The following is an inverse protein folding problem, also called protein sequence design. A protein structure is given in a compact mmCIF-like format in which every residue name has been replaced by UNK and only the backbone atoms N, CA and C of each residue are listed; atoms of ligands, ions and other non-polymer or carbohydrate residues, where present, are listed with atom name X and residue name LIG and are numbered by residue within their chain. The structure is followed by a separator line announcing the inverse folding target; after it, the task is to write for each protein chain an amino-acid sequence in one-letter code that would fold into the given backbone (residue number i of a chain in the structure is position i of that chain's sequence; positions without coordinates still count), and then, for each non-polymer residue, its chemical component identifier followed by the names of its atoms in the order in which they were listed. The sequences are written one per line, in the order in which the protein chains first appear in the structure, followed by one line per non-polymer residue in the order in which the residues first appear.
data_IF_641625095474
#
_entry.id   IF_641625095474
#
_cell.length_a   1.000
_cell.length_b   1.000
_cell.length_c   1.000
_cell.angle_alpha   90.00
_cell.angle_beta   90.00
_cell.angle_gamma   90.00
#
_symmetry.space_group_name_H-M   'P 1'
#
loop_
_entity.id
_entity.type
_entity.pdbx_description
1 polymer ?
#
# COMPACT_ATOMS: atom_id res chain seq x y z
N UNK A 1 -9.19 -21.36 -19.31
CA UNK A 1 -9.97 -21.92 -18.24
C UNK A 1 -9.32 -20.20 -17.57
N UNK A 2 -10.77 -20.35 -16.76
CA UNK A 2 -10.85 -18.97 -15.97
C UNK A 2 -10.16 -19.09 -14.80
N UNK A 3 -8.82 -18.12 -13.94
CA UNK A 3 -8.76 -18.03 -12.76
C UNK A 3 -9.48 -17.45 -12.42
N UNK A 4 -10.53 -18.33 -11.04
CA UNK A 4 -11.37 -18.07 -9.65
C UNK A 4 -11.00 -17.32 -9.26
N UNK A 5 -10.67 -15.89 -9.43
CA UNK A 5 -10.82 -14.75 -8.60
C UNK A 5 -11.48 -14.97 -7.57
N UNK A 6 -11.76 -15.14 -6.41
CA UNK A 6 -12.71 -15.46 -5.30
C UNK A 6 -13.35 -13.89 -5.31
N UNK A 7 -14.32 -13.27 -5.93
CA UNK A 7 -14.76 -11.77 -6.67
C UNK A 7 -14.94 -10.70 -5.60
N UNK A 8 -14.51 -10.27 -5.05
CA UNK A 8 -14.85 -8.92 -4.38
C UNK A 8 -15.54 -8.28 -5.44
N UNK A 9 -16.94 -7.40 -4.92
CA UNK A 9 -17.95 -6.97 -5.87
C UNK A 9 -17.22 -5.42 -6.21
N UNK A 10 -17.15 -5.12 -7.57
CA UNK A 10 -17.07 -3.64 -8.06
C UNK A 10 -16.93 -2.91 -7.13
N UNK A 11 -16.23 -2.03 -6.80
CA UNK A 11 -16.00 -0.87 -5.83
C UNK A 11 -15.99 -1.07 -4.66
N UNK A 12 -15.63 -2.46 -3.86
CA UNK A 12 -15.22 -3.01 -2.56
C UNK A 12 -13.57 -2.42 -2.65
N UNK A 13 -12.93 -1.49 -1.99
CA UNK A 13 -12.14 -1.28 -1.30
C UNK A 13 -11.37 -0.70 -0.29
N UNK A 14 -10.19 -0.62 -0.04
CA UNK A 14 -9.92 -1.10 1.03
C UNK A 14 -10.11 0.45 1.60
N UNK A 15 -10.88 0.79 2.24
CA UNK A 15 -10.96 2.13 3.61
C UNK A 15 -11.93 2.09 4.88
N UNK A 16 -10.53 1.44 5.67
CA UNK A 16 -10.92 0.91 7.04
C UNK A 16 -11.05 2.77 7.81
N UNK A 17 -11.67 2.26 8.93
CA UNK A 17 -11.71 3.83 9.89
C UNK A 17 -10.47 3.77 10.46
N UNK A 18 -10.28 4.50 11.45
CA UNK A 18 -9.09 4.95 12.72
C UNK A 18 -9.62 3.97 13.28
N UNK A 19 -10.24 3.61 14.19
CA UNK A 19 -11.01 2.62 14.79
C UNK A 19 -10.38 0.94 14.55
N UNK A 20 -10.37 0.60 13.42
CA UNK A 20 -10.50 -0.29 12.56
C UNK A 20 -8.76 -0.68 12.01
N UNK A 21 -7.84 0.37 12.27
CA UNK A 21 -6.47 0.33 12.05
C UNK A 21 -5.87 0.08 12.82
N UNK A 22 -6.41 0.51 14.19
CA UNK A 22 -5.64 0.64 15.25
C UNK A 22 -5.87 -0.44 16.00
N UNK A 23 -7.54 -1.10 15.93
CA UNK A 23 -7.51 -2.00 17.05
C UNK A 23 -7.55 -3.52 16.08
N UNK A 24 -8.03 -2.98 15.05
CA UNK A 24 -7.91 -4.44 14.15
C UNK A 24 -6.46 -4.94 13.64
N UNK A 25 -6.14 -3.81 12.61
CA UNK A 25 -4.76 -4.31 11.75
C UNK A 25 -3.38 -4.32 12.88
N UNK A 26 -3.53 -2.65 12.90
CA UNK A 26 -1.91 -2.43 13.87
C UNK A 26 -2.10 -3.58 15.27
N UNK A 27 -2.81 -3.63 15.98
CA UNK A 27 -3.08 -4.59 17.20
C UNK A 27 -2.77 -6.29 16.96
N UNK A 28 -3.37 -6.59 15.98
CA UNK A 28 -2.84 -7.80 14.98
C UNK A 28 -1.70 -8.40 14.70
N UNK A 29 -0.84 -7.16 14.44
CA UNK A 29 0.49 -7.10 13.26
C UNK A 29 1.19 -7.81 14.74
N UNK A 30 1.33 -6.64 15.53
CA UNK A 30 2.47 -6.35 16.66
C UNK A 30 2.05 -7.66 18.07
N UNK A 31 0.90 -8.09 18.00
CA UNK A 31 0.31 -9.50 18.28
C UNK A 31 0.99 -10.63 17.93
N UNK A 32 1.35 -11.14 16.66
CA UNK A 32 2.00 -11.52 15.79
C UNK A 32 0.74 -12.81 15.38
N UNK A 33 -0.57 -12.31 15.10
CA UNK A 33 -1.46 -13.04 15.22
C UNK A 33 -1.36 -13.08 13.36
N UNK A 34 -2.11 -14.55 13.12
CA UNK A 34 -1.68 -14.68 11.47
C UNK A 34 -3.26 -13.62 10.69
N UNK A 35 -3.01 -12.64 10.12
CA UNK A 35 -4.20 -11.96 9.44
C UNK A 35 -3.94 -11.92 7.33
N UNK A 36 -4.78 -11.77 6.99
CA UNK A 36 -4.32 -11.46 5.47
C UNK A 36 -3.41 -9.88 5.35
N UNK A 37 -2.59 -10.08 5.75
CA UNK A 37 -1.57 -9.10 5.05
C UNK A 37 -1.17 -8.46 4.06
N UNK A 38 -1.97 -9.37 2.60
CA UNK A 38 -1.50 -9.12 1.78
C UNK A 38 -2.19 -7.83 1.25
N UNK A 39 -2.87 -6.97 2.27
CA UNK A 39 -3.43 -5.90 1.90
C UNK A 39 -2.67 -4.59 2.07
N UNK A 40 -1.30 -4.86 3.04
CA UNK A 40 -0.75 -3.91 3.73
C UNK A 40 0.63 -4.57 4.15
N UNK A 41 0.89 -3.86 2.60
CA UNK A 41 2.95 -4.13 2.80
C UNK A 41 3.65 -3.53 4.02
N UNK A 42 4.71 -4.42 3.92
CA UNK A 42 5.93 -3.82 4.86
C UNK A 42 6.93 -3.24 4.65
N UNK A 43 7.28 -2.21 4.98
CA UNK A 43 8.16 -0.93 4.35
C UNK A 43 8.95 -0.33 5.54
N UNK A 44 9.96 -0.13 5.34
CA UNK A 44 11.07 1.28 5.95
C UNK A 44 10.69 2.41 5.49
N UNK A 45 9.95 2.85 6.00
CA UNK A 45 9.37 4.90 5.44
C UNK A 45 10.69 5.45 6.02
N UNK A 46 11.86 5.45 6.22
CA UNK A 46 12.90 6.10 6.98
C UNK A 46 14.11 6.17 5.86
N UNK A 47 13.93 4.89 5.07
CA UNK A 47 14.73 4.41 4.41
C UNK A 47 14.13 4.58 2.77
N UNK A 48 12.92 5.41 2.26
CA UNK A 48 12.09 5.53 1.20
C UNK A 48 12.27 6.99 0.76
N UNK A 49 12.37 7.52 -0.64
CA UNK A 49 11.34 8.57 -0.75
C UNK A 49 10.09 8.35 -0.72
N UNK A 50 8.88 9.13 -0.85
CA UNK A 50 7.44 9.03 -1.09
C UNK A 50 6.95 8.86 -2.09
N UNK A 51 7.83 8.79 -3.17
CA UNK A 51 7.09 8.58 -4.38
C UNK A 51 7.45 6.84 -4.98
N UNK A 52 8.63 6.58 -3.99
CA UNK A 52 8.81 4.95 -3.74
C UNK A 52 7.69 3.92 -3.31
N UNK A 53 7.03 4.72 -2.70
CA UNK A 53 5.66 3.82 -1.85
C UNK A 53 4.31 3.24 -3.25
N UNK A 54 4.61 4.47 -4.06
CA UNK A 54 3.96 3.95 -5.01
C UNK A 54 3.82 2.50 -5.73
N UNK A 55 3.12 1.69 -6.03
CA UNK A 55 3.37 0.38 -6.76
C UNK A 55 3.61 0.63 -7.64
N UNK A 56 4.08 -0.62 -9.01
CA UNK A 56 4.41 -0.39 -10.03
C UNK A 56 3.70 -0.30 -11.48
N UNK A 57 2.38 -0.05 -10.76
CA UNK A 57 0.98 0.96 -11.46
C UNK A 57 1.53 2.52 -11.68
N UNK A 58 2.26 3.24 -10.88
CA UNK A 58 2.51 4.71 -10.85
C UNK A 58 3.24 4.81 -12.53
N UNK A 59 3.62 5.99 -13.19
CA UNK A 59 4.16 6.06 -14.22
C UNK A 59 5.52 6.44 -14.24
N UNK A 60 6.33 5.41 -14.59
CA UNK A 60 7.48 4.77 -14.76
C UNK A 60 8.39 6.12 -13.54
N UNK A 61 8.73 5.20 -12.32
CA UNK A 61 9.59 6.05 -11.08
C UNK A 61 10.53 7.01 -11.71
N UNK A 62 11.31 6.92 -12.68
CA UNK A 62 12.30 8.18 -13.52
C UNK A 62 11.11 9.31 -13.66
N UNK A 63 10.38 9.22 -14.25
CA UNK A 63 8.84 10.40 -14.38
C UNK A 63 9.06 10.90 -12.90
N UNK A 64 8.21 11.01 -12.05
CA UNK A 64 8.17 11.24 -10.81
C UNK A 64 9.91 11.98 -10.37
N UNK A 65 10.54 11.01 -10.58
CA UNK A 65 11.92 11.43 -9.72
C UNK A 65 12.41 12.32 -10.88
N UNK A 66 12.04 12.85 -12.21
CA UNK A 66 12.54 14.26 -13.09
C UNK A 66 11.90 15.35 -13.12
N UNK A 67 10.67 15.11 -12.69
CA UNK A 67 9.53 16.20 -12.32
C UNK A 67 10.15 16.87 -10.76
N UNK A 68 10.50 16.22 -9.73
CA UNK A 68 11.08 16.44 -8.75
C UNK A 68 12.08 17.40 -8.65
N UNK A 69 13.63 16.78 -9.64
CA UNK A 69 14.49 17.62 -9.57
C UNK A 69 14.39 18.96 -10.21
N UNK A 70 13.54 18.72 -11.34
CA UNK A 70 13.21 20.46 -12.25
C UNK A 70 12.92 21.46 -11.88
N UNK A 71 11.90 20.90 -10.57
CA UNK A 71 11.41 21.82 -9.41
C UNK A 71 11.98 22.30 -8.37
N UNK A 72 13.39 21.40 -8.00
CA UNK A 72 14.26 21.86 -7.33
C UNK A 72 15.32 22.59 -6.96
N UNK A 73 15.48 23.08 -8.60
CA UNK A 73 16.27 23.85 -8.85
C UNK A 73 15.66 25.05 -9.44
#
# INVERSE_FOLDING_TARGET
MASSSGGVPPGFRFHPTDEELLHYYLKKKVSFQKFDMEVIREVDLNKMEPWELQGDGSPSQSAIKHIHEKFKS
#
